data_IF_555595868931
#
_entry.id   IF_555595868931
#
_cell.length_a   1.000
_cell.length_b   1.000
_cell.length_c   1.000
_cell.angle_alpha   90.00
_cell.angle_beta   90.00
_cell.angle_gamma   90.00
#
_symmetry.space_group_name_H-M   'P 1'
#
loop_
_entity.id
_entity.type
_entity.pdbx_description
1 polymer ?
#
# COMPACT_ATOMS: atom_id res chain seq x y z
N UNK A 1 -32.00 -13.84 -4.64
CA UNK A 1 -31.09 -13.20 -3.69
C UNK A 1 -31.90 -11.55 -3.49
N UNK A 2 -31.68 -11.36 -2.93
CA UNK A 2 -31.80 -9.88 -2.37
C UNK A 2 -30.67 -9.20 -2.51
N UNK A 3 -30.09 -8.36 -3.37
CA UNK A 3 -29.00 -7.71 -3.15
C UNK A 3 -28.92 -6.81 -1.86
N UNK A 4 -28.00 -7.28 -0.90
CA UNK A 4 -27.72 -6.41 0.05
C UNK A 4 -27.47 -4.70 -0.15
N UNK A 5 -28.16 -3.61 0.34
CA UNK A 5 -27.95 -2.92 0.42
C UNK A 5 -26.68 -2.42 0.29
N UNK A 6 -26.15 -1.90 -0.57
CA UNK A 6 -24.37 -1.23 -0.50
C UNK A 6 -24.24 -0.62 0.57
N UNK A 7 -23.54 -0.62 1.89
CA UNK A 7 -22.90 0.31 3.01
C UNK A 7 -22.57 1.20 1.96
N UNK A 8 -23.61 2.42 3.04
CA UNK A 8 -23.72 4.01 2.89
C UNK A 8 -22.54 4.78 3.42
N UNK A 9 -21.48 4.66 2.53
CA UNK A 9 -20.09 5.46 3.28
C UNK A 9 -20.25 6.74 3.49
N UNK A 10 -20.19 7.25 4.74
CA UNK A 10 -20.22 8.39 5.01
C UNK A 10 -19.41 9.57 4.32
N UNK A 11 -17.81 8.98 4.38
CA UNK A 11 -16.88 9.33 3.67
C UNK A 11 -16.94 9.91 2.40
N UNK A 12 -18.06 9.10 1.39
CA UNK A 12 -17.50 9.46 0.02
C UNK A 12 -18.22 10.61 0.09
N UNK A 13 -19.05 11.51 0.23
CA UNK A 13 -19.56 13.30 0.32
C UNK A 13 -18.74 13.72 0.43
N UNK A 14 -17.70 13.27 1.65
CA UNK A 14 -16.52 14.47 1.75
C UNK A 14 -15.64 14.36 1.18
N UNK A 15 -15.46 13.07 0.73
CA UNK A 15 -13.91 13.07 -0.70
C UNK A 15 -14.35 12.75 -1.99
N UNK A 16 -14.77 14.54 -2.34
CA UNK A 16 -14.93 14.38 -3.82
C UNK A 16 -13.96 15.17 -4.50
N UNK A 17 -13.12 15.12 -5.30
CA UNK A 17 -12.57 15.65 -6.72
C UNK A 17 -12.28 17.21 -5.94
N UNK A 18 -11.00 17.71 -5.42
CA UNK A 18 -10.93 19.28 -4.89
C UNK A 18 -11.59 19.68 -3.72
N UNK A 19 -12.28 18.93 -3.24
CA UNK A 19 -12.68 19.17 -2.03
C UNK A 19 -12.11 20.11 -0.90
N UNK A 20 -11.05 20.07 -0.18
CA UNK A 20 -10.32 20.74 0.64
C UNK A 20 -9.54 21.84 0.47
N UNK A 21 -9.60 22.66 -0.90
CA UNK A 21 -8.92 23.97 -0.80
C UNK A 21 -7.16 23.29 -0.60
N UNK A 22 -6.61 24.70 -0.14
CA UNK A 22 -5.45 24.34 0.35
C UNK A 22 -5.26 24.36 1.74
N UNK A 23 -5.35 24.07 2.34
CA UNK A 23 -5.47 24.17 3.91
C UNK A 23 -5.24 22.59 4.20
N UNK A 24 -4.19 22.19 5.24
CA UNK A 24 -4.55 20.76 5.29
C UNK A 24 -5.55 20.19 6.56
N UNK A 25 -5.61 20.68 7.84
CA UNK A 25 -5.89 20.63 8.24
C UNK A 25 -7.42 20.16 8.51
N UNK A 26 -8.89 20.47 7.56
CA UNK A 26 -9.81 19.98 7.21
C UNK A 26 -10.03 18.34 6.74
N UNK A 27 -8.43 18.61 5.89
CA UNK A 27 -8.58 17.17 5.08
C UNK A 27 -7.89 15.94 5.86
N UNK A 28 -6.96 16.27 6.91
CA UNK A 28 -6.57 15.58 8.07
C UNK A 28 -7.66 15.11 8.98
N UNK A 29 -8.93 15.93 9.37
CA UNK A 29 -9.62 15.85 9.90
C UNK A 29 -10.69 14.62 9.55
N UNK A 30 -10.91 14.89 7.80
CA UNK A 30 -11.78 13.58 7.31
C UNK A 30 -11.45 12.56 6.85
N UNK A 31 -10.07 12.59 6.51
CA UNK A 31 -8.98 10.93 7.06
C UNK A 31 -9.53 10.49 7.93
N UNK A 32 -9.23 11.22 9.47
CA UNK A 32 -9.20 10.33 10.72
C UNK A 32 -10.46 9.85 10.40
N UNK A 33 -11.61 10.65 10.25
CA UNK A 33 -12.60 10.35 10.51
C UNK A 33 -13.36 9.01 9.66
N UNK A 34 -12.85 9.19 8.42
CA UNK A 34 -13.24 8.34 7.00
C UNK A 34 -12.49 6.90 7.72
N UNK A 35 -11.04 6.63 7.93
CA UNK A 35 -10.44 5.79 8.68
C UNK A 35 -11.34 4.83 9.89
N UNK A 36 -11.83 6.07 10.78
CA UNK A 36 -12.59 5.69 11.66
C UNK A 36 -13.85 4.58 11.63
N UNK A 37 -14.74 5.38 10.81
CA UNK A 37 -16.12 4.33 9.92
C UNK A 37 -15.14 3.34 9.41
N UNK A 38 -14.52 3.19 8.32
CA UNK A 38 -14.25 1.84 8.05
C UNK A 38 -13.69 0.60 8.98
N UNK A 39 -12.44 1.39 10.08
CA UNK A 39 -12.29 0.30 10.89
C UNK A 39 -13.15 -0.25 12.00
N UNK A 40 -14.37 0.80 12.29
CA UNK A 40 -15.81 0.73 12.29
C UNK A 40 -16.28 -0.97 11.99
N UNK A 41 -16.98 -0.93 10.78
CA UNK A 41 -17.09 -2.12 9.68
C UNK A 41 -16.23 -2.94 9.85
N UNK A 42 -15.12 -3.29 9.78
CA UNK A 42 -14.16 -3.99 9.79
C UNK A 42 -14.58 -4.72 10.58
N UNK A 43 -15.27 -4.76 12.11
CA UNK A 43 -15.53 -5.70 13.26
C UNK A 43 -16.29 -6.80 12.68
N UNK A 44 -17.31 -6.29 12.01
CA UNK A 44 -18.48 -6.99 11.48
C UNK A 44 -18.91 -7.56 10.07
N UNK A 45 -18.36 -6.52 9.41
CA UNK A 45 -18.51 -6.51 7.92
C UNK A 45 -16.90 -6.60 7.08
N UNK A 46 -16.03 -7.37 7.68
CA UNK A 46 -14.52 -7.38 6.65
C UNK A 46 -14.47 -7.18 5.38
N UNK A 47 -15.20 -8.49 4.38
CA UNK A 47 -15.07 -7.46 3.20
C UNK A 47 -15.88 -6.62 2.38
N UNK A 48 -16.43 -5.78 3.16
CA UNK A 48 -17.65 -4.27 3.21
C UNK A 48 -16.54 -3.61 3.30
N UNK A 49 -15.84 -3.76 4.63
CA UNK A 49 -14.65 -3.00 4.81
C UNK A 49 -13.64 -2.50 3.75
N UNK A 50 -13.08 -3.62 3.30
CA UNK A 50 -12.07 -3.99 2.69
C UNK A 50 -12.60 -3.18 1.23
N UNK A 51 -13.36 -3.40 0.57
CA UNK A 51 -14.04 -2.59 -0.57
C UNK A 51 -14.22 -1.20 0.17
N UNK A 52 -14.97 -0.59 0.93
CA UNK A 52 -14.62 0.72 1.60
C UNK A 52 -13.35 1.37 1.76
N UNK A 53 -12.58 0.69 2.29
CA UNK A 53 -10.73 1.23 2.25
C UNK A 53 -10.05 1.25 0.83
N UNK A 54 -10.90 0.39 -0.31
CA UNK A 54 -10.35 0.64 -1.55
C UNK A 54 -11.13 1.97 -2.52
N UNK A 55 -12.59 1.86 -2.33
CA UNK A 55 -12.79 3.51 -2.44
C UNK A 55 -12.63 4.50 -1.74
N UNK A 56 -12.16 4.70 -0.35
CA UNK A 56 -11.37 5.42 0.11
C UNK A 56 -9.69 5.92 -0.68
N UNK A 57 -9.47 5.15 -1.10
CA UNK A 57 -7.90 5.52 -1.39
C UNK A 57 -8.15 5.76 -2.60
N UNK A 58 -8.82 5.19 -3.71
CA UNK A 58 -8.99 5.69 -4.55
C UNK A 58 -10.03 7.30 -4.77
N UNK A 59 -10.09 7.56 -3.69
CA UNK A 59 -10.76 8.79 -3.34
C UNK A 59 -9.97 10.21 -3.35
N UNK A 60 -8.16 9.87 -2.40
CA UNK A 60 -7.58 10.43 -1.49
C UNK A 60 -6.99 11.50 -2.11
N UNK A 61 -6.23 11.20 -3.60
CA UNK A 61 -5.34 11.73 -4.44
C UNK A 61 -6.24 13.03 -4.77
N UNK A 62 -7.26 12.23 -5.87
CA UNK A 62 -8.25 13.45 -6.31
C UNK A 62 -8.85 14.42 -5.54
N UNK A 63 -9.14 14.35 -4.03
CA UNK A 63 -9.40 15.09 -3.20
C UNK A 63 -8.63 16.28 -2.64
N UNK A 64 -7.67 15.58 -2.61
CA UNK A 64 -6.21 15.93 -1.82
C UNK A 64 -5.34 17.50 -2.55
N UNK A 65 -5.74 17.27 -4.27
CA UNK A 65 -4.76 17.91 -4.88
C UNK A 65 -4.61 19.43 -4.69
N UNK A 66 -5.71 20.07 -4.62
CA UNK A 66 -5.22 21.62 -3.93
C UNK A 66 -4.83 21.91 -2.62
N UNK A 67 -4.20 20.69 -1.93
CA UNK A 67 -3.66 21.19 -0.91
C UNK A 67 -2.11 21.38 -0.33
N UNK A 68 -1.91 22.52 0.41
CA UNK A 68 -0.19 22.68 0.49
C UNK A 68 -0.26 22.02 1.08
N UNK A 69 1.09 20.86 0.09
CA UNK A 69 1.82 19.81 1.58
C UNK A 69 2.92 20.16 1.98
N UNK A 70 3.31 21.36 2.15
CA UNK A 70 4.74 21.45 2.41
C UNK A 70 4.97 21.56 3.56
N UNK A 71 4.47 21.47 4.63
CA UNK A 71 4.49 21.20 5.97
C UNK A 71 4.35 19.33 6.62
N UNK A 72 4.50 18.67 5.36
CA UNK A 72 4.00 17.37 5.24
C UNK A 72 3.63 16.43 6.52
N UNK A 73 2.36 17.47 6.95
CA UNK A 73 1.07 16.96 7.71
C UNK A 73 0.13 16.41 7.27
N UNK A 74 0.14 16.44 5.60
CA UNK A 74 -0.93 15.55 5.22
C UNK A 74 -0.75 14.53 4.13
N UNK A 75 0.51 14.23 4.43
CA UNK A 75 1.16 13.26 3.79
C UNK A 75 1.63 12.25 5.02
N UNK A 76 2.22 12.91 5.92
CA UNK A 76 1.86 11.82 7.28
C UNK A 76 0.52 11.19 7.77
N UNK A 77 -0.61 12.12 7.33
CA UNK A 77 -1.88 11.98 7.66
C UNK A 77 -2.60 10.66 6.71
N UNK A 78 -2.14 10.45 5.54
CA UNK A 78 -2.53 9.60 4.32
C UNK A 78 -1.45 8.12 4.40
N UNK A 79 -0.06 8.44 4.96
CA UNK A 79 0.53 7.38 5.21
C UNK A 79 0.14 6.76 6.17
N UNK A 80 -0.42 7.13 7.70
CA UNK A 80 -0.82 6.52 8.85
C UNK A 80 -2.60 5.86 8.15
N UNK A 81 -3.00 6.46 7.30
CA UNK A 81 -4.40 5.83 7.12
C UNK A 81 -3.96 4.55 6.45
N UNK A 82 -3.13 4.49 4.73
CA UNK A 82 -2.98 3.46 4.28
C UNK A 82 -2.45 2.15 5.21
N UNK A 83 -1.69 2.45 6.39
CA UNK A 83 -1.01 1.41 7.17
C UNK A 83 -1.87 0.98 7.78
N UNK A 84 -3.41 1.40 7.81
CA UNK A 84 -4.35 1.03 8.99
C UNK A 84 -5.26 0.18 8.09
N UNK A 85 -5.28 0.62 6.69
CA UNK A 85 -6.45 0.27 5.57
C UNK A 85 -5.66 -1.24 5.08
N UNK A 86 -4.51 -0.97 4.84
CA UNK A 86 -3.73 -2.47 4.22
C UNK A 86 -4.00 -3.14 4.96
N UNK A 87 -3.63 -3.84 6.48
CA UNK A 87 -4.63 -4.99 7.06
C UNK A 87 -5.76 -5.31 6.50
N UNK A 88 -6.77 -4.28 7.01
CA UNK A 88 -8.53 -4.77 6.57
C UNK A 88 -8.55 -4.77 5.01
N UNK A 89 -7.71 -4.27 4.14
CA UNK A 89 -7.62 -4.81 2.85
C UNK A 89 -7.26 -6.36 2.65
N UNK A 90 -6.45 -6.39 2.97
CA UNK A 90 -5.26 -7.90 3.36
C UNK A 90 -5.96 -8.90 3.46
N UNK A 91 -6.29 -8.74 4.84
CA UNK A 91 -7.25 -10.28 5.55
C UNK A 91 -8.69 -10.20 5.44
N UNK A 92 -9.21 -9.27 4.39
CA UNK A 92 -10.63 -9.64 4.21
C UNK A 92 -11.10 -10.97 3.60
N UNK A 93 -12.05 -11.74 4.01
CA UNK A 93 -12.03 -12.80 3.65
C UNK A 93 -13.04 -12.63 2.44
N UNK A 94 -12.21 -12.06 1.38
CA UNK A 94 -13.20 -12.47 0.10
C UNK A 94 -12.49 -13.52 -0.82
N UNK A 95 -13.23 -13.64 -2.08
CA UNK A 95 -12.84 -14.63 -2.73
C UNK A 95 -11.63 -14.09 -3.92
N UNK A 96 -10.72 -15.04 -4.77
CA UNK A 96 -9.93 -14.43 -5.67
C UNK A 96 -10.24 -13.18 -6.74
N UNK A 97 -11.58 -13.80 -7.25
CA UNK A 97 -11.54 -12.36 -8.34
C UNK A 97 -12.12 -11.66 -7.74
N UNK A 98 -12.82 -11.26 -6.70
CA UNK A 98 -12.72 -9.99 -6.10
C UNK A 98 -11.49 -9.55 -5.50
N UNK A 99 -10.49 -10.11 -5.06
CA UNK A 99 -9.35 -10.08 -4.76
C UNK A 99 -9.27 -9.04 -5.45
N UNK A 100 -8.74 -9.48 -7.06
CA UNK A 100 -8.09 -9.34 -8.16
C UNK A 100 -8.60 -7.88 -8.77
N UNK A 101 -10.01 -7.70 -8.74
CA UNK A 101 -10.52 -6.76 -8.95
C UNK A 101 -10.14 -5.70 -7.92
N UNK A 102 -10.00 -5.42 -6.41
CA UNK A 102 -9.17 -4.46 -5.91
C UNK A 102 -8.38 -4.08 -6.03
N UNK A 103 -7.22 -5.15 -6.11
CA UNK A 103 -5.84 -4.89 -6.60
C UNK A 103 -6.00 -4.19 -8.10
N UNK A 104 -5.87 -4.37 -9.42
CA UNK A 104 -6.26 -3.07 -9.95
C UNK A 104 -6.95 -2.27 -10.20
N UNK A 105 -8.03 -1.94 -8.99
CA UNK A 105 -8.56 -0.53 -8.73
C UNK A 105 -7.34 -0.03 -7.66
N UNK A 106 -6.79 -0.52 -7.14
CA UNK A 106 -5.69 -0.06 -6.43
C UNK A 106 -4.63 0.74 -7.24
N UNK A 107 -4.34 -0.15 -8.37
CA UNK A 107 -3.12 -0.31 -9.13
C UNK A 107 -3.42 0.98 -9.85
N UNK A 108 -4.75 1.41 -10.74
CA UNK A 108 -5.38 2.50 -11.16
C UNK A 108 -5.63 3.85 -10.29
N UNK A 109 -5.82 4.00 -9.03
CA UNK A 109 -5.69 4.68 -8.17
C UNK A 109 -4.40 5.38 -8.08
N UNK A 110 -3.34 4.33 -7.85
CA UNK A 110 -1.89 4.90 -7.80
C UNK A 110 -1.06 5.28 -9.39
N UNK A 111 -1.87 5.08 -10.16
CA UNK A 111 -1.32 5.43 -11.29
C UNK A 111 -1.92 6.92 -11.72
N UNK A 112 -3.22 6.72 -11.07
CA UNK A 112 -3.69 8.47 -11.73
C UNK A 112 -3.18 9.19 -10.38
N UNK A 113 -3.01 8.27 -9.74
CA UNK A 113 -1.81 9.68 -8.33
C UNK A 113 -1.05 10.61 -9.00
N UNK A 114 -1.10 12.04 -9.10
CA UNK A 114 -0.76 13.33 -9.87
C UNK A 114 -0.08 13.71 -8.89
N UNK A 115 -0.36 14.15 -7.70
CA UNK A 115 0.66 14.28 -6.75
C UNK A 115 0.70 12.86 -5.59
N UNK A 116 1.96 12.72 -5.31
CA UNK A 116 2.06 11.15 -4.82
C UNK A 116 1.30 11.23 -3.36
N UNK A 117 0.23 11.26 -2.94
CA UNK A 117 0.12 11.42 -1.80
C UNK A 117 -0.34 9.75 -1.00
N UNK A 118 -0.66 8.71 -2.54
CA UNK A 118 -0.77 7.28 -1.80
C UNK A 118 0.33 6.60 -2.74
N UNK A 119 1.37 7.22 -2.92
CA UNK A 119 2.20 5.85 -3.73
C UNK A 119 2.73 5.39 -2.15
N UNK A 120 3.10 5.18 -1.36
CA UNK A 120 3.62 4.42 0.07
C UNK A 120 2.90 3.17 0.08
N UNK A 121 1.37 3.04 -0.99
CA UNK A 121 0.54 1.75 -0.56
C UNK A 121 1.64 0.48 -1.68
N UNK A 122 2.20 1.37 -2.86
CA UNK A 122 3.33 0.35 -3.70
C UNK A 122 4.09 -0.62 -2.64
N UNK A 123 4.48 -0.42 -1.40
CA UNK A 123 5.15 -0.62 -0.17
C UNK A 123 4.72 -2.18 0.34
N UNK A 124 3.75 -1.69 0.57
CA UNK A 124 2.54 -2.79 0.86
C UNK A 124 2.12 -3.85 -0.30
N UNK A 125 2.36 -3.56 -1.15
CA UNK A 125 1.93 -4.28 -2.81
C UNK A 125 2.09 -5.78 -2.37
N UNK A 126 2.41 -6.54 -1.30
CA UNK A 126 2.81 -7.88 -1.30
C UNK A 126 1.81 -8.25 -0.10
N UNK A 127 1.69 -7.69 0.49
CA UNK A 127 0.63 -7.67 1.95
C UNK A 127 -0.96 -7.71 1.36
N UNK A 128 -1.23 -6.84 0.33
CA UNK A 128 -2.65 -6.34 -0.35
C UNK A 128 -2.66 -7.73 -1.42
N UNK A 129 -1.44 -7.98 -1.64
CA UNK A 129 -1.86 -9.97 -3.00
C UNK A 129 -2.48 -10.86 -2.05
N UNK A 130 -2.32 -10.50 -0.93
CA UNK A 130 -3.27 -11.86 0.14
C UNK A 130 -2.83 -13.32 0.19
N UNK A 131 -1.76 -13.24 -0.84
CA UNK A 131 -1.23 -15.04 -1.49
C UNK A 131 0.08 -14.65 -2.49
N UNK A 132 0.79 -16.03 -2.31
CA UNK A 132 1.86 -16.32 -2.95
C UNK A 132 1.84 -15.36 -4.38
N UNK A 133 0.59 -16.57 -4.90
CA UNK A 133 0.33 -16.95 -6.27
C UNK A 133 0.05 -15.30 -6.70
N UNK A 134 -0.87 -14.92 -6.11
CA UNK A 134 -1.23 -13.68 -6.53
C UNK A 134 0.20 -12.25 -6.29
N UNK A 135 0.66 -12.80 -5.48
CA UNK A 135 1.89 -11.44 -5.33
C UNK A 135 3.28 -11.87 -6.38
N UNK A 136 3.27 -12.76 -7.04
CA UNK A 136 3.65 -13.73 -7.94
C UNK A 136 3.36 -13.20 -9.49
N UNK A 137 1.99 -13.26 -9.47
CA UNK A 137 1.01 -13.10 -10.78
C UNK A 137 1.34 -11.58 -10.89
N UNK A 138 1.28 -10.54 -9.67
CA UNK A 138 1.80 -8.58 -9.79
C UNK A 138 3.43 -8.76 -10.09
N UNK A 139 4.01 -9.90 -9.83
CA UNK A 139 5.46 -9.33 -9.76
C UNK A 139 6.16 -9.73 -11.50
N UNK A 140 5.22 -10.35 -12.03
CA UNK A 140 5.59 -10.62 -13.58
C UNK A 140 5.11 -9.80 -14.33
N UNK A 141 3.79 -8.90 -13.99
CA UNK A 141 3.35 -7.86 -14.33
C UNK A 141 4.13 -6.54 -14.70
N UNK A 142 5.32 -6.51 -13.41
CA UNK A 142 6.45 -5.56 -13.18
C UNK A 142 7.96 -5.89 -13.68
N UNK A 143 8.35 -6.91 -13.53
CA UNK A 143 9.51 -7.17 -13.46
C UNK A 143 10.72 -6.72 -14.56
N UNK A 144 9.89 -7.24 -15.83
CA UNK A 144 11.19 -6.84 -17.13
C UNK A 144 10.92 -5.36 -17.35
N UNK A 145 9.78 -4.30 -16.24
CA UNK A 145 10.04 -2.78 -16.59
C UNK A 145 11.16 -2.64 -16.11
N UNK A 146 11.08 -2.79 -14.36
CA UNK A 146 12.21 -2.63 -13.55
C UNK A 146 13.18 -3.40 -13.70
N UNK A 147 13.68 -4.23 -14.58
CA UNK A 147 14.87 -4.84 -15.03
C UNK A 147 15.22 -3.95 -16.15
N UNK A 148 14.47 -3.15 -16.83
CA UNK A 148 15.56 -2.33 -17.85
C UNK A 148 15.30 -0.88 -17.05
N UNK A 149 14.55 -0.76 -16.05
CA UNK A 149 14.96 0.75 -15.66
C UNK A 149 16.21 0.86 -14.92
N UNK A 150 16.35 -0.34 -13.65
CA UNK A 150 17.60 -0.59 -13.18
C UNK A 150 18.82 -1.46 -13.91
N UNK A 151 18.73 -1.65 -15.04
CA UNK A 151 19.59 -2.51 -15.80
C UNK A 151 20.25 -1.09 -16.67
N UNK A 152 19.93 -0.29 -17.63
CA UNK A 152 20.42 0.87 -18.00
C UNK A 152 21.55 1.47 -17.46
N UNK A 153 21.78 1.50 -16.08
CA UNK A 153 23.25 1.72 -15.64
C UNK A 153 23.51 3.41 -15.64
N UNK A 154 23.29 3.99 -16.80
CA UNK A 154 22.92 5.89 -16.71
C UNK A 154 21.65 6.21 -15.58
N UNK A 155 21.94 6.67 -14.65
CA UNK A 155 20.59 7.69 -14.23
C UNK A 155 19.93 8.86 -15.05
N UNK A 156 20.07 8.18 -16.04
CA UNK A 156 19.46 8.59 -17.48
C UNK A 156 18.07 8.41 -17.17
N UNK A 157 16.83 8.57 -16.76
CA UNK A 157 15.70 8.97 -16.90
C UNK A 157 14.23 8.19 -16.94
N UNK A 158 14.72 6.72 -16.41
CA UNK A 158 13.89 6.34 -16.23
C UNK A 158 13.01 5.76 -14.77
N UNK A 159 12.52 6.93 -14.17
CA UNK A 159 11.03 6.60 -13.52
C UNK A 159 10.08 5.76 -13.21
N UNK A 160 10.52 4.25 -12.42
CA UNK A 160 9.22 3.12 -12.44
C UNK A 160 8.19 3.70 -11.51
N UNK A 161 7.58 3.93 -11.18
CA UNK A 161 6.13 4.16 -9.75
C UNK A 161 5.85 2.91 -9.19
N UNK A 162 6.09 1.45 -10.40
CA UNK A 162 5.81 0.23 -9.74
C UNK A 162 6.73 -0.47 -9.21
N UNK A 163 8.13 0.41 -8.95
CA UNK A 163 9.94 -0.76 -8.74
C UNK A 163 9.37 -1.30 -7.08
N UNK A 164 8.74 -0.19 -6.38
CA UNK A 164 8.24 -0.89 -5.08
C UNK A 164 7.26 -1.94 -4.65
N UNK A 165 5.98 -1.95 -5.58
CA UNK A 165 5.08 -2.74 -5.74
C UNK A 165 5.69 -4.26 -6.40
N UNK A 166 6.79 -3.92 -7.35
CA UNK A 166 7.45 -5.66 -7.77
C UNK A 166 8.51 -6.15 -6.81
N UNK A 167 9.01 -5.14 -5.84
CA UNK A 167 9.85 -5.77 -4.76
C UNK A 167 9.24 -6.49 -3.34
N UNK A 168 7.82 -5.87 -3.56
CA UNK A 168 6.93 -5.76 -2.19
C UNK A 168 6.29 -7.13 -2.97
N UNK A 169 5.70 -7.71 -3.92
CA UNK A 169 5.08 -8.51 -4.79
C UNK A 169 5.97 -9.61 -4.62
N UNK A 170 7.30 -9.71 -4.79
CA UNK A 170 8.68 -10.93 -5.34
C UNK A 170 8.91 -11.09 -3.45
N UNK A 171 8.70 -10.06 -2.35
CA UNK A 171 9.13 -10.39 -1.20
C UNK A 171 8.11 -11.82 -0.89
N UNK A 172 6.97 -11.05 -1.44
CA UNK A 172 5.58 -11.98 -0.62
C UNK A 172 5.46 -13.44 -1.68
N UNK A 173 5.77 -13.04 -2.63
CA UNK A 173 5.99 -14.54 -3.29
C UNK A 173 6.85 -15.54 -3.12
N UNK A 174 8.33 -14.96 -2.34
CA UNK A 174 9.00 -15.34 -1.93
C UNK A 174 10.23 -16.02 -3.15
N UNK A 175 9.84 -14.87 -4.22
CA UNK A 175 10.79 -15.18 -5.29
C UNK A 175 11.98 -13.82 -5.26
N UNK A 176 13.10 -14.76 -3.84
CA UNK A 176 14.02 -14.15 -3.58
C UNK A 176 15.49 -13.65 -4.66
N UNK A 177 15.58 -14.88 -4.91
CA UNK A 177 16.33 -14.64 -6.49
C UNK A 177 16.34 -13.60 -6.91
N UNK A 178 15.68 -13.23 -7.71
CA UNK A 178 14.29 -12.44 -8.93
C UNK A 178 14.82 -11.10 -7.70
N UNK A 179 14.32 -11.22 -6.61
CA UNK A 179 14.11 -9.74 -5.99
C UNK A 179 15.76 -9.11 -5.24
N UNK A 180 16.52 -10.10 -5.39
CA UNK A 180 18.49 -9.81 -5.07
C UNK A 180 19.00 -9.87 -6.38
N UNK A 181 18.50 -9.86 -7.58
CA UNK A 181 18.70 -9.79 -8.89
C UNK A 181 18.53 -8.23 -9.41
N UNK A 182 17.05 -7.88 -8.78
CA UNK A 182 16.76 -6.74 -9.08
C UNK A 182 17.78 -5.10 -8.22
N UNK A 183 17.84 -6.06 -6.81
CA UNK A 183 18.73 -4.72 -6.09
C UNK A 183 20.22 -5.31 -6.20
N UNK A 184 20.71 -5.79 -7.05
CA UNK A 184 22.36 -5.77 -7.15
C UNK A 184 21.98 -5.17 -8.41
N UNK A 185 21.10 -5.05 -9.43
CA UNK A 185 21.01 -4.23 -10.52
C UNK A 185 21.41 -2.44 -10.60
N UNK A 186 20.40 -1.95 -9.87
CA UNK A 186 20.56 -1.02 -9.71
C UNK A 186 21.77 -0.17 -8.57
N UNK A 187 22.69 -1.23 -8.19
CA UNK A 187 23.62 -0.55 -7.23
C UNK A 187 23.54 0.24 -6.51
N UNK A 188 22.41 0.03 -5.85
CA UNK A 188 21.97 1.17 -4.72
C UNK A 188 22.01 0.62 -3.32
N UNK A 189 23.30 1.95 -2.44
CA UNK A 189 22.95 2.05 -1.27
C UNK A 189 21.96 3.33 -0.45
N UNK A 190 20.67 3.24 -1.15
CA UNK A 190 19.77 3.88 0.04
C UNK A 190 19.05 2.72 0.75
N UNK A 191 19.30 3.15 2.25
CA UNK A 191 18.36 2.52 3.24
C UNK A 191 17.07 1.91 3.39
N UNK A 192 15.89 2.50 2.18
CA UNK A 192 14.69 2.17 2.25
C UNK A 192 15.15 0.72 1.61
N UNK A 193 15.50 0.28 0.20
CA UNK A 193 15.90 -0.92 -0.37
C UNK A 193 17.17 -2.12 0.50
N UNK A 194 17.25 -1.36 1.63
CA UNK A 194 18.08 -2.38 2.41
C UNK A 194 16.86 -3.05 3.46
N UNK A 195 16.28 -3.02 3.44
CA UNK A 195 15.30 -3.77 4.38
C UNK A 195 14.68 -4.61 3.83
N UNK A 196 14.58 -4.89 2.19
CA UNK A 196 14.11 -5.53 1.65
C UNK A 196 15.28 -6.87 1.62
N UNK A 197 16.55 -6.61 1.59
CA UNK A 197 17.42 -7.58 1.72
C UNK A 197 17.52 -8.14 2.70
N UNK A 198 17.54 -7.33 3.91
CA UNK A 198 17.27 -7.95 5.32
C UNK A 198 16.09 -8.58 5.15
N UNK A 199 14.62 -8.21 5.26
CA UNK A 199 13.41 -8.93 5.08
C UNK A 199 13.86 -10.75 4.10
N UNK A 200 14.58 -10.35 3.30
CA UNK A 200 14.60 -11.89 2.47
C UNK A 200 15.63 -12.72 3.26
N UNK A 201 17.07 -12.00 3.59
CA UNK A 201 18.13 -12.56 4.20
C UNK A 201 17.45 -13.44 5.48
N UNK A 202 16.85 -12.65 6.16
CA UNK A 202 16.35 -13.39 7.53
C UNK A 202 14.84 -14.24 7.04
N UNK A 203 14.04 -14.35 5.81
CA UNK A 203 12.94 -15.36 5.59
C UNK A 203 13.99 -16.71 5.40
N UNK A 204 15.02 -16.69 4.26
CA UNK A 204 15.56 -17.82 4.41
C UNK A 204 16.35 -18.24 5.24
N UNK A 205 17.09 -17.42 6.19
CA UNK A 205 18.04 -18.32 6.94
C UNK A 205 16.47 -19.17 8.47
N UNK A 206 15.19 -18.13 8.52
CA UNK A 206 14.28 -18.75 9.06
C UNK A 206 13.41 -19.43 8.59
N UNK A 207 13.36 -20.17 7.48
CA UNK A 207 12.11 -20.95 6.85
C UNK A 207 10.71 -20.59 6.92
N UNK A 208 10.46 -19.34 7.37
CA UNK A 208 9.38 -18.71 7.31
C UNK A 208 9.16 -17.96 6.18
N UNK A 209 7.73 -16.78 5.75
CA UNK A 209 7.88 -15.69 5.07
C UNK A 209 8.37 -13.88 5.66
N UNK A 210 8.91 -13.87 4.43
CA UNK A 210 9.19 -12.09 4.99
C UNK A 210 7.94 -11.55 5.93
N UNK A 211 6.67 -11.89 5.34
CA UNK A 211 5.89 -10.95 5.84
C UNK A 211 5.13 -11.45 7.52
N UNK A 212 5.75 -12.60 7.78
CA UNK A 212 5.90 -13.15 9.11
C UNK A 212 6.66 -12.52 10.36
N UNK A 213 7.53 -12.33 9.25
CA UNK A 213 8.47 -11.70 10.04
C UNK A 213 8.20 -9.97 9.89
N UNK A 214 7.87 -9.46 9.55
CA UNK A 214 7.13 -7.38 8.95
C UNK A 214 6.03 -7.83 9.78
N UNK A 215 5.04 -8.56 10.04
CA UNK A 215 3.44 -8.75 11.12
C UNK A 215 4.10 -9.11 12.58
N UNK A 216 5.77 -9.66 12.91
CA UNK A 216 6.08 -9.21 14.39
C UNK A 216 6.92 -8.71 15.09
N UNK A 217 7.48 -7.30 14.24
CA UNK A 217 7.94 -5.93 14.14
C UNK A 217 6.90 -4.96 14.88
N UNK A 218 5.26 -5.25 13.89
CA UNK A 218 4.53 -4.54 14.21
C UNK A 218 3.74 -4.44 15.47
N UNK A 219 4.57 -5.72 16.05
CA UNK A 219 3.32 -6.18 17.41
C UNK A 219 4.30 -5.59 18.56
N UNK A 220 5.93 -5.66 18.21
CA UNK A 220 6.76 -5.16 19.56
C UNK A 220 6.88 -3.48 19.37
N UNK A 221 6.36 -2.75 18.43
CA UNK A 221 6.40 -1.07 18.46
C UNK A 221 5.91 -0.99 19.47
N UNK A 222 4.33 -1.70 19.69
CA UNK A 222 3.32 -0.92 20.52
C UNK A 222 3.09 -1.41 22.48
N UNK A 223 4.43 -2.00 22.42
CA UNK A 223 4.97 -2.18 24.43
C UNK A 223 6.58 -1.77 23.95
N UNK A 224 6.16 -0.44 23.96
CA UNK A 224 7.53 0.04 25.00
C UNK A 224 7.32 2.05 24.65
N UNK A 225 6.16 2.67 25.43
CA UNK A 225 6.31 4.17 26.12
C UNK A 225 5.47 3.45 26.98
N UNK A 226 6.17 3.65 28.60
CA UNK A 226 5.81 4.00 29.53
C UNK A 226 7.03 3.79 30.68
N UNK A 227 7.73 4.66 30.40
CA UNK A 227 9.38 5.23 31.55
C UNK A 227 8.82 6.51 31.70
N UNK A 228 8.73 7.10 33.14
CA UNK A 228 8.57 8.25 33.96
C UNK A 228 7.60 9.65 33.25
#
# INVERSE_FOLDING_TARGET
MKAAEAYKWEFKARFRRNAFGWRSQPAISRIKEAVKEIMAVSRTEPAVAAEGAVIFLERLSPALTNIDGSSGSIGTAVNNAIEKLVPIIADAPIDSATRDKLLDRLWQAHVDDEMPYIETLTDHWGQLCGSKDKASAWADKFIDTVRRVYGTGEFSGGYFNGASACLSALLKAERYDELLELLDLKRMDVSFYQDYRVKAAIAQEMGITAIELSNKRGAKSSRSVSHN
#
